data_IF_852567467491
#
_entry.id   IF_852567467491
#
_cell.length_a   1.000
_cell.length_b   1.000
_cell.length_c   1.000
_cell.angle_alpha   90.00
_cell.angle_beta   90.00
_cell.angle_gamma   90.00
#
_symmetry.space_group_name_H-M   'P 1'
#
loop_
_entity.id
_entity.type
_entity.pdbx_description
1 polymer ?
#
# COMPACT_ATOMS: atom_id res chain seq x y z
N UNK A 1 -14.14 -9.27 45.34
CA UNK A 1 -14.60 -10.36 45.18
C UNK A 1 -13.71 -11.58 45.19
N UNK A 2 -13.31 -12.03 46.38
CA UNK A 2 -12.36 -13.08 46.56
C UNK A 2 -12.67 -14.62 45.95
N UNK A 3 -11.70 -14.69 44.76
CA UNK A 3 -11.72 -16.45 44.54
C UNK A 3 -11.16 -17.15 45.41
N UNK A 4 -12.40 -17.93 45.90
CA UNK A 4 -11.58 -19.37 46.56
C UNK A 4 -11.43 -19.87 45.85
N UNK A 5 -9.74 -20.65 46.90
CA UNK A 5 -9.03 -21.84 46.36
C UNK A 5 -9.92 -22.99 46.24
N UNK A 6 -11.31 -23.19 46.54
CA UNK A 6 -12.20 -24.57 45.95
C UNK A 6 -12.47 -24.10 44.36
N UNK A 7 -12.43 -22.76 44.08
CA UNK A 7 -12.55 -22.41 42.33
C UNK A 7 -11.81 -23.03 41.76
N UNK A 8 -10.40 -22.53 41.68
CA UNK A 8 -9.11 -23.24 40.87
C UNK A 8 -9.16 -24.82 40.41
N UNK A 9 -9.42 -25.42 42.12
CA UNK A 9 -9.54 -27.18 41.08
C UNK A 9 -10.60 -27.64 40.21
N UNK A 10 -11.43 -27.08 39.98
CA UNK A 10 -12.63 -27.08 39.22
C UNK A 10 -11.92 -26.54 37.60
N UNK A 11 -11.08 -25.78 37.49
CA UNK A 11 -10.87 -25.02 35.98
C UNK A 11 -10.25 -26.38 35.50
N UNK A 12 -9.95 -27.43 35.00
CA UNK A 12 -10.00 -28.64 34.51
C UNK A 12 -11.58 -29.14 33.94
N UNK A 13 -12.29 -28.64 34.27
CA UNK A 13 -13.90 -29.39 34.70
C UNK A 13 -14.69 -28.64 33.79
N UNK A 14 -14.22 -27.46 33.32
CA UNK A 14 -14.98 -26.05 33.18
C UNK A 14 -15.01 -25.92 31.70
N UNK A 15 -15.93 -26.86 31.11
CA UNK A 15 -15.66 -26.49 29.80
C UNK A 15 -16.14 -24.95 29.08
N UNK A 16 -14.74 -24.59 28.37
CA UNK A 16 -15.04 -23.37 27.87
C UNK A 16 -15.93 -22.83 26.84
N UNK A 17 -16.57 -22.17 27.18
CA UNK A 17 -18.09 -21.73 25.71
C UNK A 17 -17.08 -21.87 24.64
N UNK A 18 -18.25 -22.52 23.81
CA UNK A 18 -18.22 -22.22 22.18
C UNK A 18 -17.26 -20.81 21.52
N UNK A 19 -16.10 -21.36 21.22
CA UNK A 19 -15.78 -19.56 20.33
C UNK A 19 -14.69 -18.82 21.38
N UNK A 20 -14.48 -19.51 22.86
CA UNK A 20 -14.14 -18.26 23.52
C UNK A 20 -12.57 -18.41 23.51
N UNK A 21 -11.85 -19.26 22.98
CA UNK A 21 -10.35 -19.26 22.51
C UNK A 21 -10.17 -18.47 22.02
N UNK A 22 -11.12 -18.90 20.39
CA UNK A 22 -10.54 -17.82 19.41
C UNK A 22 -11.19 -16.06 19.29
N UNK A 23 -12.62 -16.08 20.58
CA UNK A 23 -12.76 -14.25 21.05
C UNK A 23 -11.62 -13.67 21.74
N UNK A 24 -10.80 -14.52 22.59
CA UNK A 24 -9.98 -13.93 23.69
C UNK A 24 -8.25 -13.95 22.66
N UNK A 25 -8.19 -14.62 21.48
CA UNK A 25 -6.72 -14.59 20.68
C UNK A 25 -6.86 -13.47 19.53
N UNK A 26 -8.76 -13.44 19.45
CA UNK A 26 -8.92 -12.42 18.49
C UNK A 26 -8.78 -11.10 19.77
N UNK A 27 -8.88 -10.89 20.68
CA UNK A 27 -9.24 -9.42 21.40
C UNK A 27 -7.81 -9.32 22.18
N UNK A 28 -7.09 -10.34 21.85
CA UNK A 28 -5.70 -10.14 21.74
C UNK A 28 -4.91 -9.53 21.16
N UNK A 29 -5.10 -9.65 19.77
CA UNK A 29 -4.55 -9.11 18.43
C UNK A 29 -3.62 -10.61 17.99
N UNK A 30 -3.86 -12.11 18.56
CA UNK A 30 -2.83 -12.90 18.32
C UNK A 30 -3.42 -13.89 17.28
N UNK A 31 -4.92 -13.30 16.76
CA UNK A 31 -5.19 -14.07 15.75
C UNK A 31 -5.85 -12.92 14.87
N UNK A 32 -6.48 -13.21 13.59
CA UNK A 32 -7.16 -11.85 12.90
C UNK A 32 -8.45 -12.93 11.94
N UNK A 33 -9.36 -12.07 12.40
CA UNK A 33 -10.46 -12.39 11.15
C UNK A 33 -10.58 -12.04 9.66
N UNK A 34 -10.48 -12.89 9.28
CA UNK A 34 -10.77 -12.54 7.49
C UNK A 34 -11.88 -12.42 6.86
N UNK A 35 -11.94 -12.20 5.70
CA UNK A 35 -13.60 -12.42 4.58
C UNK A 35 -13.15 -12.29 3.35
N UNK A 36 -13.52 -12.58 2.49
CA UNK A 36 -13.30 -11.96 1.16
C UNK A 36 -14.79 -10.88 0.37
N UNK A 37 -14.13 -10.29 -0.20
CA UNK A 37 -14.32 -8.95 -0.94
C UNK A 37 -14.35 -9.10 -2.06
N UNK A 38 -15.45 -9.03 -2.95
CA UNK A 38 -15.52 -8.66 -4.78
C UNK A 38 -14.97 -7.53 -4.72
N UNK A 39 -14.36 -6.77 -5.78
CA UNK A 39 -13.51 -6.02 -5.79
C UNK A 39 -13.11 -5.51 -7.43
N UNK A 40 -13.34 -4.41 -7.88
CA UNK A 40 -12.95 -4.32 -9.36
C UNK A 40 -11.53 -4.71 -9.81
N UNK A 41 -10.50 -5.22 -9.18
CA UNK A 41 -9.27 -6.25 -9.29
C UNK A 41 -9.86 -7.55 -9.29
N UNK A 42 -10.55 -7.90 -9.14
CA UNK A 42 -11.25 -9.56 -8.40
C UNK A 42 -11.48 -9.74 -7.05
N UNK A 43 -11.72 -10.85 -6.67
CA UNK A 43 -11.73 -11.42 -5.06
C UNK A 43 -10.43 -11.16 -4.84
N UNK A 44 -10.79 -10.56 -3.36
CA UNK A 44 -9.50 -9.62 -2.59
C UNK A 44 -10.28 -10.99 -1.35
N UNK A 45 -9.25 -11.40 -0.51
CA UNK A 45 -9.22 -11.81 1.20
C UNK A 45 -8.54 -10.71 1.97
N UNK A 46 -9.31 -10.70 2.86
CA UNK A 46 -8.60 -8.87 3.70
C UNK A 46 -8.52 -9.74 5.52
N UNK A 47 -7.84 -9.70 5.78
CA UNK A 47 -7.79 -10.34 7.31
C UNK A 47 -7.39 -9.15 8.20
N UNK A 48 -8.20 -8.77 9.07
CA UNK A 48 -8.05 -7.74 10.04
C UNK A 48 -7.89 -8.07 11.82
N UNK A 49 -7.78 -6.89 12.93
CA UNK A 49 -8.16 -7.70 14.18
C UNK A 49 -8.29 -5.86 14.66
N UNK A 50 -8.01 -5.95 15.96
CA UNK A 50 -8.23 -4.76 16.64
C UNK A 50 -7.41 -3.33 16.58
N UNK A 51 -6.30 -3.98 15.98
CA UNK A 51 -5.07 -2.77 15.20
C UNK A 51 -5.61 -2.26 14.67
N UNK A 52 -6.07 -3.08 13.13
CA UNK A 52 -5.78 -2.58 11.69
C UNK A 52 -5.76 -4.29 11.06
N UNK A 53 -6.63 -3.57 9.56
CA UNK A 53 -5.97 -4.52 8.66
C UNK A 53 -4.67 -5.06 8.84
N UNK A 54 -4.45 -6.18 8.51
CA UNK A 54 -3.08 -7.13 8.45
C UNK A 54 -2.72 -7.77 7.69
N UNK A 55 -3.60 -8.06 6.69
CA UNK A 55 -3.21 -8.71 5.14
C UNK A 55 -4.35 -8.45 4.18
N UNK A 56 -3.77 -9.08 3.09
CA UNK A 56 -4.55 -8.69 1.80
C UNK A 56 -4.07 -9.10 0.59
N UNK A 57 -5.01 -10.49 -0.27
CA UNK A 57 -4.21 -10.71 -1.04
C UNK A 57 -5.32 -11.94 -1.90
N UNK A 58 -5.37 -11.28 -3.36
CA UNK A 58 -5.78 -12.35 -4.68
C UNK A 58 -5.60 -13.68 -4.15
N UNK A 59 -6.76 -14.62 -4.28
CA UNK A 59 -6.60 -15.78 -3.73
C UNK A 59 -7.76 -16.84 -4.62
N UNK A 60 -7.52 -17.78 -5.00
CA UNK A 60 -8.43 -18.49 -5.80
C UNK A 60 -9.03 -19.37 -4.50
N UNK A 61 -8.94 -19.56 -3.10
CA UNK A 61 -9.73 -20.25 -2.68
C UNK A 61 -9.27 -19.45 -0.93
N UNK A 62 -10.18 -19.83 0.19
CA UNK A 62 -9.83 -19.20 1.28
C UNK A 62 -8.42 -20.47 1.83
N UNK A 63 -8.27 -21.42 1.52
CA UNK A 63 -7.12 -21.76 2.20
C UNK A 63 -5.58 -22.02 1.31
N UNK A 64 -5.86 -21.19 0.59
CA UNK A 64 -4.31 -20.76 -0.24
C UNK A 64 -4.24 -19.21 0.60
N UNK A 65 -4.94 -18.61 1.03
CA UNK A 65 -5.22 -17.14 1.52
C UNK A 65 -4.41 -17.49 2.74
N UNK A 66 -5.10 -18.56 3.73
CA UNK A 66 -4.98 -18.84 5.14
C UNK A 66 -3.31 -19.38 4.97
N UNK A 67 -3.28 -20.29 4.07
CA UNK A 67 -1.64 -20.74 3.89
C UNK A 67 -0.91 -19.31 3.79
N UNK A 68 -1.04 -18.23 2.94
CA UNK A 68 -0.21 -17.30 2.64
C UNK A 68 0.04 -16.05 4.02
N UNK A 69 -1.22 -16.48 4.61
CA UNK A 69 -1.32 -15.47 5.61
C UNK A 69 -0.49 -16.06 6.99
N UNK A 70 -0.28 -17.65 7.06
CA UNK A 70 0.18 -18.05 7.89
C UNK A 70 1.83 -17.79 7.92
N UNK A 71 2.20 -17.59 6.39
CA UNK A 71 3.75 -17.68 6.11
C UNK A 71 4.44 -16.00 6.40
N UNK A 72 3.14 -15.04 6.02
CA UNK A 72 3.89 -14.00 5.81
C UNK A 72 3.63 -13.00 7.25
N UNK A 73 2.26 -13.61 7.33
CA UNK A 73 1.77 -12.88 9.27
C UNK A 73 2.31 -13.27 10.21
N UNK A 74 2.33 -14.72 9.95
CA UNK A 74 2.71 -15.67 11.37
C UNK A 74 1.67 -15.79 12.60
N UNK A 75 0.83 -15.05 12.35
CA UNK A 75 -0.50 -15.42 12.97
C UNK A 75 -1.64 -16.44 12.69
N UNK A 76 -2.48 -16.22 13.78
CA UNK A 76 -3.64 -17.69 13.05
C UNK A 76 -4.58 -17.19 12.37
N UNK A 77 -5.04 -17.45 11.16
CA UNK A 77 -5.84 -16.88 10.46
C UNK A 77 -7.68 -17.36 11.64
N UNK A 78 -8.32 -16.67 12.48
CA UNK A 78 -9.68 -17.19 12.09
C UNK A 78 -11.01 -17.15 11.27
N UNK A 79 -11.30 -18.32 11.28
CA UNK A 79 -12.64 -18.60 10.17
C UNK A 79 -13.03 -17.14 9.38
N UNK A 80 -13.42 -17.58 7.77
CA UNK A 80 -13.82 -16.84 7.15
C UNK A 80 -16.00 -16.31 8.04
N UNK A 81 -15.32 -15.38 8.46
CA UNK A 81 -16.75 -14.65 9.33
C UNK A 81 -17.84 -13.69 8.29
N UNK A 82 -18.51 -13.44 8.28
CA UNK A 82 -19.29 -12.27 7.37
C UNK A 82 -18.65 -11.02 7.85
N UNK A 83 -17.81 -10.09 7.46
CA UNK A 83 -17.62 -9.18 7.74
C UNK A 83 -18.28 -8.17 8.42
N UNK A 84 -18.46 -7.19 9.64
CA UNK A 84 -19.11 -6.37 10.32
C UNK A 84 -19.57 -5.26 9.08
N UNK A 85 -20.99 -5.19 8.90
CA UNK A 85 -21.48 -3.79 8.26
C UNK A 85 -20.11 -2.66 7.78
N UNK A 86 -19.84 -2.25 9.07
CA UNK A 86 -18.71 -1.26 9.44
C UNK A 86 -17.56 -1.08 8.97
N UNK A 87 -16.84 -2.90 8.71
CA UNK A 87 -16.08 -3.20 8.28
C UNK A 87 -16.17 -3.59 6.82
N UNK A 88 -16.73 -3.48 6.55
CA UNK A 88 -16.89 -3.92 4.60
C UNK A 88 -17.65 -2.77 4.02
N UNK A 89 -18.01 -1.42 4.70
CA UNK A 89 -18.21 -0.19 4.03
C UNK A 89 -16.49 0.59 4.40
N UNK A 90 -16.16 0.25 5.46
CA UNK A 90 -14.69 0.78 5.73
C UNK A 90 -13.73 0.58 4.26
N UNK A 91 -13.64 -0.97 4.15
CA UNK A 91 -12.76 -1.47 2.95
C UNK A 91 -13.60 -0.82 1.63
N UNK A 92 -14.70 -0.32 1.06
CA UNK A 92 -15.04 0.06 0.36
C UNK A 92 -14.47 1.00 0.34
N UNK A 93 -14.40 2.11 1.08
CA UNK A 93 -14.03 3.42 1.31
C UNK A 93 -12.66 3.39 1.12
N UNK A 94 -12.32 2.78 1.44
CA UNK A 94 -10.57 2.41 1.61
C UNK A 94 -9.94 2.48 0.17
N UNK A 95 -10.84 1.71 -0.52
CA UNK A 95 -10.94 1.00 -1.91
C UNK A 95 -11.32 2.11 -2.91
N UNK A 96 -11.97 3.05 -2.82
CA UNK A 96 -12.32 3.81 -3.29
C UNK A 96 -11.85 5.69 -2.89
N UNK A 97 -10.77 5.22 -2.20
CA UNK A 97 -9.37 6.20 -1.72
C UNK A 97 -9.59 7.28 -0.75
N UNK A 98 -11.00 7.00 0.43
CA UNK A 98 -11.71 7.42 1.40
C UNK A 98 -10.21 7.97 2.85
N UNK A 99 -9.69 6.50 2.60
CA UNK A 99 -8.60 6.70 3.15
C UNK A 99 -8.65 6.49 4.66
N UNK A 100 -9.79 5.68 5.30
CA UNK A 100 -10.60 5.67 6.71
C UNK A 100 -10.21 4.16 7.55
N UNK A 101 -9.16 3.37 6.68
CA UNK A 101 -8.71 2.18 7.35
C UNK A 101 -7.12 2.43 8.30
N UNK A 102 -7.08 1.68 9.06
CA UNK A 102 -5.96 1.45 10.14
C UNK A 102 -5.18 0.16 9.31
N UNK A 103 -4.12 0.25 9.42
CA UNK A 103 -3.15 -0.88 9.46
C UNK A 103 -2.45 -1.38 10.58
N UNK A 104 -2.34 -2.90 10.83
CA UNK A 104 -1.68 -3.22 11.83
C UNK A 104 -0.38 -4.17 10.99
N UNK A 105 1.26 -3.27 10.80
CA UNK A 105 2.18 -3.21 10.60
C UNK A 105 3.27 -4.55 11.98
N UNK A 106 2.62 -4.92 12.73
CA UNK A 106 3.14 -5.47 13.95
C UNK A 106 3.57 -6.90 13.29
N UNK A 107 4.62 -7.14 13.58
CA UNK A 107 5.71 -7.91 13.10
C UNK A 107 6.88 -8.06 11.98
N UNK A 108 6.78 -6.76 11.08
CA UNK A 108 7.68 -6.26 10.22
C UNK A 108 8.76 -5.03 10.65
N UNK A 109 9.49 -5.19 10.21
CA UNK A 109 10.48 -4.24 10.87
C UNK A 109 10.37 -2.60 10.68
N UNK A 110 11.09 -1.58 11.55
CA UNK A 110 10.72 -0.56 11.31
C UNK A 110 10.80 0.53 9.90
N UNK A 111 12.03 -0.36 9.51
CA UNK A 111 12.75 -0.02 7.90
C UNK A 111 11.40 0.02 6.97
N UNK A 112 10.97 -1.50 7.13
CA UNK A 112 9.50 -1.91 6.08
C UNK A 112 8.01 -1.17 6.39
N UNK A 113 8.32 -0.84 7.63
CA UNK A 113 6.74 -0.02 8.42
C UNK A 113 7.12 1.22 7.30
N UNK A 114 8.03 2.26 8.17
CA UNK A 114 8.40 3.26 7.52
C UNK A 114 7.94 3.50 5.79
N UNK A 115 8.77 2.58 5.42
CA UNK A 115 8.85 2.17 3.64
C UNK A 115 6.72 2.45 3.34
N UNK A 116 6.27 0.95 3.56
CA UNK A 116 4.93 0.88 3.60
C UNK A 116 4.25 2.03 3.93
N UNK A 117 4.36 2.82 5.04
CA UNK A 117 3.66 4.38 5.59
C UNK A 117 3.82 5.02 4.02
N UNK A 118 5.17 5.38 3.78
CA UNK A 118 5.60 6.42 3.16
C UNK A 118 4.80 6.08 1.49
N UNK A 119 4.67 4.77 1.13
CA UNK A 119 4.33 4.18 -0.28
C UNK A 119 2.88 4.82 -0.56
N UNK A 120 2.00 4.86 0.84
CA UNK A 120 0.73 5.09 1.49
C UNK A 120 0.56 6.68 1.26
N UNK A 121 1.56 7.10 1.39
CA UNK A 121 1.35 8.44 0.82
C UNK A 121 1.05 9.11 -0.31
N UNK A 122 1.12 8.41 -1.31
CA UNK A 122 1.20 8.25 -2.80
C UNK A 122 -0.26 8.42 -3.49
N UNK A 123 -0.96 9.55 -3.93
CA UNK A 123 -1.68 9.56 -4.16
C UNK A 123 -2.25 8.85 -5.47
N UNK A 124 -3.35 8.57 -5.09
CA UNK A 124 -4.34 7.60 -6.59
C UNK A 124 -3.97 8.58 -8.17
N UNK A 125 -3.75 7.76 -8.91
CA UNK A 125 -3.30 7.97 -10.16
C UNK A 125 -2.30 8.84 -10.37
N UNK A 126 -1.28 8.61 -9.73
CA UNK A 126 0.07 9.13 -9.19
C UNK A 126 1.25 8.33 -8.58
N UNK A 127 2.12 7.97 -9.87
CA UNK A 127 3.53 7.27 -9.36
C UNK A 127 5.04 8.20 -8.71
N UNK A 128 5.56 7.36 -7.95
CA UNK A 128 7.01 7.70 -7.38
C UNK A 128 7.74 6.77 -7.49
N UNK A 129 9.13 7.03 -8.05
CA UNK A 129 10.30 6.18 -8.01
C UNK A 129 11.01 5.67 -6.49
N UNK A 130 11.21 4.33 -6.59
CA UNK A 130 11.98 3.80 -5.41
C UNK A 130 12.54 4.43 -4.52
N UNK A 131 13.34 5.23 -5.51
CA UNK A 131 13.91 6.20 -5.04
C UNK A 131 13.59 7.33 -4.07
N UNK A 132 12.76 7.73 -4.56
CA UNK A 132 11.78 8.76 -3.70
C UNK A 132 11.20 8.22 -2.40
N UNK A 133 10.56 7.50 -2.41
CA UNK A 133 10.50 6.71 -0.94
C UNK A 133 11.24 6.54 0.13
N UNK A 134 13.13 6.04 -0.62
CA UNK A 134 14.13 5.80 -0.23
C UNK A 134 14.28 6.80 0.47
N UNK A 135 14.60 8.32 -0.02
CA UNK A 135 15.20 10.06 0.11
C UNK A 135 13.89 9.86 1.62
N UNK A 136 12.35 10.10 1.57
CA UNK A 136 11.83 10.42 1.94
C UNK A 136 11.15 9.69 3.56
N UNK A 137 12.17 8.77 3.47
CA UNK A 137 12.25 7.97 5.05
C UNK A 137 13.50 8.33 5.69
N UNK A 138 14.69 8.43 4.63
CA UNK A 138 15.49 8.89 5.56
C UNK A 138 17.22 8.37 5.14
N UNK A 139 16.73 7.08 3.94
CA UNK A 139 17.94 6.15 3.55
C UNK A 139 17.88 6.45 2.29
N UNK A 140 18.50 7.46 1.53
CA UNK A 140 18.50 7.70 -0.09
C UNK A 140 19.13 6.59 -0.53
N UNK A 141 19.96 5.96 0.20
CA UNK A 141 20.86 4.63 -0.55
C UNK A 141 20.11 3.57 -0.38
N UNK A 142 18.97 3.41 0.16
CA UNK A 142 18.34 1.99 0.23
C UNK A 142 17.06 1.53 -0.47
N UNK A 143 17.52 2.15 -2.04
CA UNK A 143 16.36 2.19 -3.30
C UNK A 143 15.86 0.39 -3.35
N UNK A 144 17.23 -0.60 -3.04
CA UNK A 144 17.17 -2.00 -3.08
C UNK A 144 16.33 -2.67 -2.42
N UNK A 145 16.25 -2.48 -0.97
CA UNK A 145 15.61 -2.74 0.03
C UNK A 145 14.20 -2.06 0.22
N UNK A 146 14.37 -0.99 -0.27
CA UNK A 146 12.97 -0.30 -0.69
C UNK A 146 11.83 -1.43 -1.50
N UNK A 147 12.74 -1.54 -2.45
CA UNK A 147 12.05 -2.51 -3.54
C UNK A 147 11.48 -3.64 -2.70
N UNK A 148 13.04 -4.64 -2.08
CA UNK A 148 12.00 -5.74 -1.64
C UNK A 148 10.91 -5.87 -0.21
N UNK A 149 11.14 -4.38 0.48
CA UNK A 149 10.07 -4.51 1.70
C UNK A 149 8.69 -3.96 1.10
N UNK A 150 8.84 -3.70 -0.21
CA UNK A 150 7.45 -3.33 -0.89
C UNK A 150 7.05 -4.54 -1.94
N UNK A 151 7.76 -5.50 -2.39
CA UNK A 151 8.00 -6.87 -2.89
C UNK A 151 6.69 -7.29 -2.04
N UNK A 152 7.59 -7.78 -0.56
CA UNK A 152 6.78 -8.25 0.60
C UNK A 152 5.84 -7.28 1.35
N UNK A 153 4.57 -6.69 0.91
CA UNK A 153 3.83 -6.01 1.41
C UNK A 153 2.76 -6.78 1.32
N UNK A 154 2.58 -7.09 2.34
CA UNK A 154 1.38 -7.77 2.82
C UNK A 154 -0.11 -7.60 3.36
N UNK A 155 -0.18 -6.45 2.46
CA UNK A 155 -1.46 -5.66 2.41
C UNK A 155 -1.54 -4.92 1.43
N UNK A 156 -1.34 -5.36 -0.01
CA UNK A 156 -1.13 -4.77 -1.46
C UNK A 156 -2.88 -4.50 -1.78
N UNK A 157 -2.61 -3.27 -2.67
CA UNK A 157 -3.75 -2.59 -3.12
C UNK A 157 -4.56 -1.49 -1.89
N UNK A 158 -4.67 -1.38 -0.38
CA UNK A 158 -4.53 -0.11 0.31
C UNK A 158 -3.45 0.22 0.89
N UNK A 159 -2.46 -0.60 0.71
CA UNK A 159 -0.99 -0.12 0.52
C UNK A 159 -0.25 -0.55 -0.66
N UNK A 160 0.00 0.68 -1.55
CA UNK A 160 0.07 0.88 -3.01
C UNK A 160 1.59 0.88 -3.45
N UNK A 161 2.21 -0.44 -3.30
CA UNK A 161 3.03 -0.64 -3.67
C UNK A 161 3.03 -0.95 -5.24
N UNK A 162 2.01 -0.47 -6.18
CA UNK A 162 2.16 -0.27 -7.65
C UNK A 162 2.16 0.86 -8.13
N UNK A 163 1.84 1.91 -7.11
CA UNK A 163 1.96 3.37 -7.28
C UNK A 163 3.69 3.46 -7.51
N UNK A 164 4.46 2.47 -7.11
CA UNK A 164 6.18 2.64 -6.37
C UNK A 164 7.00 1.99 -7.75
N UNK A 165 7.49 2.87 -8.66
CA UNK A 165 8.26 2.53 -9.77
C UNK A 165 9.45 3.03 -10.32
N UNK A 166 10.11 2.27 -11.22
CA UNK A 166 11.57 2.61 -11.25
C UNK A 166 11.57 4.11 -11.92
N UNK A 167 13.01 4.78 -11.32
CA UNK A 167 13.14 6.32 -11.53
C UNK A 167 13.83 6.67 -12.99
N UNK A 168 13.65 5.33 -13.74
CA UNK A 168 13.89 5.82 -15.20
C UNK A 168 12.51 5.42 -15.58
N UNK A 169 11.18 4.92 -14.81
CA UNK A 169 10.09 5.88 -15.35
C UNK A 169 9.59 3.97 -15.96
N UNK A 170 10.40 2.89 -16.02
CA UNK A 170 9.52 1.71 -16.40
C UNK A 170 9.08 0.93 -15.53
N UNK A 171 7.86 0.36 -16.06
CA UNK A 171 6.50 -0.47 -14.92
C UNK A 171 7.84 -1.68 -14.48
N UNK A 172 8.70 -1.42 -13.12
CA UNK A 172 8.94 -3.26 -13.64
C UNK A 172 7.68 -4.29 -12.70
N UNK A 173 8.58 -5.32 -12.41
CA UNK A 173 8.32 -6.51 -11.75
C UNK A 173 6.83 -5.94 -10.17
N UNK A 174 6.08 -7.01 -9.96
CA UNK A 174 5.38 -6.80 -9.05
C UNK A 174 4.01 -7.74 -7.94
N UNK A 175 4.67 -8.10 -6.96
CA UNK A 175 4.22 -9.36 -6.25
C UNK A 175 3.01 -9.62 -6.39
N UNK A 176 1.61 -8.96 -6.77
CA UNK A 176 0.54 -8.75 -6.77
C UNK A 176 0.15 -9.58 -8.29
N UNK A 177 1.32 -10.12 -8.85
CA UNK A 177 0.39 -10.48 -9.81
C UNK A 177 1.44 -10.41 -10.90
N UNK A 178 2.32 -9.78 -11.00
CA UNK A 178 3.74 -9.28 -12.31
C UNK A 178 3.87 -8.07 -13.11
N UNK A 179 4.16 -7.63 -13.93
CA UNK A 179 4.12 -6.02 -14.44
C UNK A 179 3.02 -6.42 -15.14
N UNK A 180 2.35 -6.50 -15.69
CA UNK A 180 1.29 -6.47 -16.21
C UNK A 180 -0.30 -6.65 -15.41
N UNK A 181 0.02 -7.06 -14.44
CA UNK A 181 -1.38 -6.33 -13.07
C UNK A 181 -0.63 -5.02 -12.27
N UNK A 182 0.16 -5.22 -12.79
CA UNK A 182 0.73 -3.42 -12.00
C UNK A 182 0.69 -2.56 -12.93
N UNK A 183 0.59 -2.66 -14.65
CA UNK A 183 -0.16 -1.96 -15.08
C UNK A 183 -1.59 -1.38 -15.36
N UNK A 184 -2.10 -2.65 -15.20
CA UNK A 184 -3.61 -2.56 -15.38
C UNK A 184 -3.89 -1.70 -14.13
N UNK A 185 -3.63 -2.09 -12.80
CA UNK A 185 -4.33 -1.19 -12.07
C UNK A 185 -3.55 -0.14 -12.03
N UNK A 186 -2.51 0.62 -12.21
CA UNK A 186 -2.24 2.13 -12.85
C UNK A 186 -3.20 2.55 -13.74
N UNK A 187 -3.38 1.66 -15.00
CA UNK A 187 -4.66 2.15 -15.94
C UNK A 187 -5.77 2.32 -15.39
N UNK A 188 -6.60 1.29 -14.48
CA UNK A 188 -7.65 1.96 -13.37
C UNK A 188 -7.63 2.72 -12.72
N UNK A 189 -6.47 3.64 -12.53
CA UNK A 189 -5.87 4.44 -11.55
C UNK A 189 -6.01 6.14 -12.60
N UNK A 190 -6.47 5.91 -13.99
CA UNK A 190 -6.13 6.75 -14.81
C UNK A 190 -4.63 7.29 -14.83
N UNK A 191 -3.86 6.16 -14.69
CA UNK A 191 -2.44 6.75 -15.28
C UNK A 191 -2.56 6.01 -16.62
N UNK A 192 -1.45 7.26 -17.79
CA UNK A 192 -1.38 6.81 -18.91
C UNK A 192 0.00 6.10 -19.03
N UNK A 193 -0.21 4.99 -18.92
CA UNK A 193 0.86 3.75 -18.82
C UNK A 193 1.99 3.85 -19.92
N UNK A 194 1.59 3.89 -21.40
CA UNK A 194 2.38 4.04 -22.58
C UNK A 194 2.88 5.44 -22.57
N UNK A 195 2.25 6.40 -22.57
CA UNK A 195 2.43 7.59 -22.27
C UNK A 195 3.86 8.19 -21.17
N UNK A 196 3.81 7.60 -19.72
CA UNK A 196 4.65 7.78 -18.83
C UNK A 196 5.95 6.60 -18.99
N UNK A 197 5.93 5.60 -20.40
CA UNK A 197 6.83 4.83 -20.50
C UNK A 197 7.58 5.21 -22.20
N UNK A 198 7.02 6.48 -22.54
CA UNK A 198 7.31 7.32 -24.00
C UNK A 198 8.28 8.43 -23.15
N UNK A 199 8.10 8.95 -21.98
CA UNK A 199 8.87 10.03 -21.38
C UNK A 199 9.84 9.65 -20.90
N UNK A 200 9.38 7.99 -20.41
CA UNK A 200 10.77 7.64 -19.37
C UNK A 200 11.78 7.27 -20.95
N UNK A 201 11.46 7.11 -21.52
CA UNK A 201 12.55 6.19 -22.72
C UNK A 201 13.20 7.50 -23.61
N UNK A 202 12.66 8.97 -23.46
CA UNK A 202 12.98 10.27 -24.13
C UNK A 202 13.72 10.86 -22.42
N UNK A 203 13.75 10.49 -21.70
CA UNK A 203 15.21 10.39 -20.07
C UNK A 203 14.12 11.65 -19.40
N UNK A 204 13.06 11.74 -20.15
CA UNK A 204 12.16 13.00 -19.27
C UNK A 204 11.71 12.32 -18.23
N UNK A 205 12.31 13.08 -17.24
CA UNK A 205 11.47 13.00 -15.44
C UNK A 205 10.61 13.74 -14.59
N UNK A 206 10.46 14.70 -15.22
CA UNK A 206 9.68 15.98 -14.91
C UNK A 206 9.15 16.31 -15.51
N UNK A 207 8.34 17.40 -14.82
CA UNK A 207 7.49 18.63 -16.01
C UNK A 207 7.47 19.95 -15.14
N UNK A 208 7.59 21.01 -15.92
CA UNK A 208 7.17 22.33 -15.88
C UNK A 208 6.13 22.87 -15.76
N UNK A 209 5.89 23.42 -15.13
CA UNK A 209 3.91 24.27 -15.72
C UNK A 209 4.51 25.84 -15.98
N UNK A 210 4.75 26.05 -16.81
CA UNK A 210 4.54 27.65 -17.10
C UNK A 210 3.52 29.06 -16.68
N UNK A 211 2.85 28.41 -16.08
CA UNK A 211 2.05 29.06 -15.18
C UNK A 211 2.14 29.63 -14.04
N UNK A 212 2.51 28.27 -13.35
CA UNK A 212 2.97 28.46 -11.97
C UNK A 212 4.09 28.43 -11.88
N UNK A 213 4.87 28.06 -12.70
CA UNK A 213 6.23 28.26 -12.49
C UNK A 213 6.88 27.02 -11.40
N UNK A 214 6.43 26.00 -11.62
CA UNK A 214 6.71 24.54 -10.49
C UNK A 214 6.64 23.76 -11.12
N UNK A 215 8.01 22.56 -10.98
CA UNK A 215 8.05 21.26 -11.99
C UNK A 215 7.66 20.06 -10.93
N UNK A 216 6.90 18.75 -11.39
CA UNK A 216 6.75 17.82 -10.88
C UNK A 216 6.75 16.40 -11.38
N UNK A 217 6.46 15.45 -10.79
CA UNK A 217 6.36 14.41 -11.69
C UNK A 217 5.29 14.17 -12.69
N UNK A 218 5.46 13.74 -13.46
CA UNK A 218 4.42 13.73 -14.84
C UNK A 218 2.98 13.08 -14.55
N UNK A 219 2.86 12.53 -13.14
CA UNK A 219 1.82 11.79 -13.25
C UNK A 219 0.88 12.48 -11.65
N UNK A 220 1.82 13.35 -11.38
CA UNK A 220 1.44 14.78 -10.21
C UNK A 220 0.00 15.43 -10.65
N UNK A 221 -1.02 15.23 -9.63
CA UNK A 221 -2.70 16.06 -9.98
C UNK A 221 -2.24 17.22 -10.54
N UNK A 222 -1.44 18.07 -10.00
CA UNK A 222 -1.46 19.74 -11.05
C UNK A 222 -0.66 19.63 -12.30
N UNK A 223 0.30 18.83 -12.31
CA UNK A 223 0.66 18.57 -13.97
C UNK A 223 0.34 17.89 -15.27
N UNK A 224 -0.45 17.08 -14.40
CA UNK A 224 -1.02 16.22 -15.36
C UNK A 224 -2.93 16.87 -15.97
N UNK A 225 -3.14 18.01 -14.96
CA UNK A 225 -4.77 18.58 -15.74
C UNK A 225 -3.68 20.10 -15.95
N UNK A 226 -2.35 20.36 -16.35
CA UNK A 226 -1.90 21.48 -17.18
C UNK A 226 -2.12 21.61 -18.44
N UNK A 227 -2.37 22.32 -19.60
CA UNK A 227 -2.80 22.48 -21.00
C UNK A 227 -1.53 22.13 -21.29
N UNK A 228 -1.11 21.49 -22.45
CA UNK A 228 0.27 20.93 -23.25
C UNK A 228 0.83 22.02 -23.45
N UNK A 229 0.19 22.92 -23.84
CA UNK A 229 1.02 24.25 -24.12
C UNK A 229 1.92 25.04 -23.17
N UNK A 230 1.36 24.50 -22.31
CA UNK A 230 1.73 25.27 -20.39
C UNK A 230 2.67 24.60 -20.66
N UNK A 231 2.84 22.98 -20.63
CA UNK A 231 4.09 22.15 -20.37
C UNK A 231 5.29 22.17 -20.90
N UNK A 232 6.33 22.05 -19.88
CA UNK A 232 7.65 21.83 -20.76
C UNK A 232 8.10 20.66 -19.85
N UNK A 233 8.80 19.79 -20.91
CA UNK A 233 9.21 18.25 -20.47
C UNK A 233 10.81 18.56 -19.75
N UNK A 234 11.40 17.87 -19.14
CA UNK A 234 12.63 17.87 -17.78
C UNK A 234 13.32 16.90 -17.53
N UNK A 235 14.42 16.62 -18.04
CA UNK A 235 14.95 15.50 -17.98
C UNK A 235 15.34 15.37 -16.55
N UNK A 236 15.88 16.52 -15.72
CA UNK A 236 15.87 16.63 -14.04
C UNK A 236 16.26 17.61 -12.96
N UNK A 237 16.40 17.82 -12.17
CA UNK A 237 16.43 18.84 -10.90
C UNK A 237 16.98 20.23 -11.65
N UNK A 238 18.12 19.82 -11.84
CA UNK A 238 19.08 21.25 -12.06
C UNK A 238 18.82 21.54 -13.50
N UNK A 239 18.23 20.83 -14.42
CA UNK A 239 17.78 21.56 -15.53
C UNK A 239 16.15 22.06 -15.39
N UNK A 240 15.34 21.62 -14.38
CA UNK A 240 14.30 22.92 -14.33
C UNK A 240 14.33 23.67 -13.47
N UNK A 241 15.26 23.93 -12.80
CA UNK A 241 15.99 25.24 -11.55
C UNK A 241 16.55 25.54 -12.96
N UNK A 242 17.56 25.58 -13.34
CA UNK A 242 17.98 26.50 -14.98
C UNK A 242 16.87 26.68 -15.70
N UNK A 243 15.80 26.53 -15.95
CA UNK A 243 14.88 26.53 -16.59
C UNK A 243 13.89 27.66 -15.90
N UNK A 244 13.84 27.95 -14.27
CA UNK A 244 13.50 28.86 -13.54
C UNK A 244 12.15 28.24 -13.24
N UNK A 245 12.05 27.11 -13.15
CA UNK A 245 11.13 26.16 -11.75
C UNK A 245 11.53 26.20 -10.32
N UNK A 246 10.46 25.92 -10.18
CA UNK A 246 10.90 25.25 -8.25
C UNK A 246 9.79 24.67 -8.18
N UNK A 247 10.46 23.68 -7.14
CA UNK A 247 9.63 22.43 -6.68
C UNK A 247 8.05 22.18 -6.00
N UNK A 248 7.62 21.69 -6.95
CA UNK A 248 6.59 21.83 -6.41
C UNK A 248 6.32 20.46 -4.82
N UNK A 249 5.92 21.58 -3.49
CA UNK A 249 6.40 21.15 -2.29
C UNK A 249 5.27 19.55 -2.09
N UNK A 250 3.48 19.47 -2.66
CA UNK A 250 3.16 18.33 -2.34
C UNK A 250 3.26 17.23 -2.95
N UNK A 251 3.96 17.39 -3.82
CA UNK A 251 4.72 16.19 -5.32
C UNK A 251 5.52 15.48 -4.68
N UNK A 252 6.59 17.04 -4.21
CA UNK A 252 7.98 16.48 -3.72
C UNK A 252 9.35 15.81 -4.39
N UNK A 253 9.19 16.60 -5.88
CA UNK A 253 10.32 15.71 -6.74
C UNK A 253 11.04 16.07 -5.86
N UNK A 254 12.39 15.16 -6.40
CA UNK A 254 13.71 14.78 -5.93
C UNK A 254 14.56 15.86 -6.43
N UNK A 255 15.03 16.95 -5.36
CA UNK A 255 15.95 18.15 -6.11
C UNK A 255 17.11 17.27 -5.62
N UNK A 256 17.79 17.32 -6.61
CA UNK A 256 19.24 17.31 -7.15
C UNK A 256 19.90 17.94 -5.64
#
# INVERSE_FOLDING_TARGET
>A
MSVSTADLKRLGEVKAPAGLAQRVLAGAGLADEYARFDTVIGAVFVAWNRSGVSAAARSNSAHEFEEYFRAEVGRRPLRPGTPSPEMAHRITDELSGKRTLRFDLRGLTEFEQAVLRKAREIPYGQVRPYSWVAREIGHPSAVRAVGSALANNPIPYFIPCHRVVRADGVIGNYGGGGPEAKKAILTLEGVRVQWLADLARAGVRYQGVKTTGVYCYPTCHHGRRALERNVVLLHDAEEAKAAGFRPRKSCRPMAA
#
